data_IF_105000890641
#
_entry.id   IF_105000890641
#
_cell.length_a   1.000
_cell.length_b   1.000
_cell.length_c   1.000
_cell.angle_alpha   90.00
_cell.angle_beta   90.00
_cell.angle_gamma   90.00
#
_symmetry.space_group_name_H-M   'P 1'
#
loop_
_entity.id
_entity.type
_entity.pdbx_description
1 polymer ?
#
# COMPACT_ATOMS: atom_id res chain seq x y z
N UNK A 1 -16.65 3.38 -0.84
CA UNK A 1 -15.87 3.86 0.39
C UNK A 1 -16.23 4.17 1.43
N UNK A 2 -15.57 4.12 2.81
CA UNK A 2 -15.90 4.34 4.11
C UNK A 2 -16.53 5.68 4.34
N UNK A 3 -17.94 5.26 4.65
CA UNK A 3 -18.55 6.62 5.17
C UNK A 3 -18.58 7.07 6.59
N UNK A 4 -18.44 8.16 7.23
CA UNK A 4 -18.22 8.41 8.95
C UNK A 4 -19.43 7.84 9.68
N UNK A 5 -19.28 7.05 10.75
CA UNK A 5 -20.39 6.46 11.57
C UNK A 5 -21.85 5.36 10.56
N UNK A 6 -20.68 4.92 9.35
CA UNK A 6 -21.90 4.12 8.96
C UNK A 6 -20.44 2.33 9.09
N UNK A 7 -20.99 1.51 9.65
CA UNK A 7 -20.22 0.33 9.30
C UNK A 7 -19.42 -0.34 7.56
N UNK A 8 -18.27 -0.43 7.94
CA UNK A 8 -17.38 -0.94 6.82
C UNK A 8 -17.61 -2.24 6.21
N UNK A 9 -18.43 -2.32 5.59
CA UNK A 9 -18.52 -3.65 4.39
C UNK A 9 -19.83 -4.24 4.74
N UNK A 10 -19.81 -5.35 4.14
CA UNK A 10 -21.56 -5.63 4.42
C UNK A 10 -21.32 -7.39 4.63
N UNK A 11 -22.57 -8.06 5.80
CA UNK A 11 -22.27 -9.39 6.50
C UNK A 11 -22.56 -10.29 4.84
N UNK A 12 -21.85 -11.47 4.65
CA UNK A 12 -21.84 -12.37 3.88
C UNK A 12 -21.47 -13.47 4.13
N UNK A 13 -21.60 -14.50 3.45
CA UNK A 13 -20.60 -15.93 3.79
C UNK A 13 -20.16 -16.05 2.65
N UNK A 14 -18.72 -17.07 3.37
CA UNK A 14 -17.67 -17.51 2.44
C UNK A 14 -18.03 -18.86 1.47
N UNK A 15 -18.06 -18.63 0.43
CA UNK A 15 -18.46 -19.85 -0.38
C UNK A 15 -16.90 -20.29 -1.30
N UNK A 16 -17.16 -21.54 -1.79
CA UNK A 16 -16.49 -22.13 -2.93
C UNK A 16 -15.24 -21.71 -3.34
N UNK A 17 -16.18 -20.83 -4.26
CA UNK A 17 -15.35 -19.80 -5.32
C UNK A 17 -14.80 -18.72 -4.57
N UNK A 18 -14.89 -18.24 -3.58
CA UNK A 18 -14.05 -17.30 -2.86
C UNK A 18 -12.08 -18.00 -3.02
N UNK A 19 -11.97 -17.03 -3.67
CA UNK A 19 -9.98 -17.54 -3.48
C UNK A 19 -9.55 -17.01 -2.14
N UNK A 20 -8.73 -17.37 -1.52
CA UNK A 20 -7.44 -17.94 -0.26
C UNK A 20 -6.51 -17.16 -1.10
N UNK A 21 -6.06 -16.09 -1.05
CA UNK A 21 -4.77 -15.50 -1.49
C UNK A 21 -3.83 -15.46 -0.21
N UNK A 22 -2.47 -15.64 -1.23
CA UNK A 22 -1.04 -15.78 0.28
C UNK A 22 -1.18 -14.33 1.00
N UNK A 23 -0.47 -13.06 -0.01
CA UNK A 23 0.04 -11.68 0.49
C UNK A 23 -0.73 -10.81 -0.53
N UNK A 24 -0.14 -9.89 -0.67
CA UNK A 24 -0.58 -8.32 -1.21
C UNK A 24 -0.15 -8.28 -3.30
N UNK A 25 0.73 -9.41 -3.33
CA UNK A 25 1.28 -9.40 -4.65
C UNK A 25 0.04 -10.15 -5.69
N UNK A 26 -0.43 -10.88 -4.34
CA UNK A 26 -1.23 -11.78 -4.76
C UNK A 26 -2.94 -11.21 -5.26
N UNK A 27 -3.02 -10.46 -4.62
CA UNK A 27 -4.06 -9.43 -4.43
C UNK A 27 -3.80 -8.89 -5.58
N UNK A 28 -2.62 -7.99 -5.69
CA UNK A 28 -2.76 -7.06 -7.03
C UNK A 28 -2.82 -7.50 -8.26
N UNK A 29 -2.73 -8.96 -8.42
CA UNK A 29 -2.71 -9.73 -9.86
C UNK A 29 -4.22 -10.24 -10.07
N UNK A 30 -5.03 -10.74 -9.03
CA UNK A 30 -6.09 -10.75 -8.68
C UNK A 30 -7.02 -9.70 -9.25
N UNK A 31 -8.74 -10.63 -9.92
CA UNK A 31 -9.47 -9.71 -10.93
C UNK A 31 -10.22 -9.29 -9.23
N UNK A 32 -11.08 -7.30 -10.38
CA UNK A 32 -11.82 -6.71 -9.36
C UNK A 32 -12.77 -7.55 -9.01
N UNK A 33 -13.34 -9.08 -9.76
CA UNK A 33 -14.49 -9.09 -10.02
C UNK A 33 -14.35 -11.11 -8.93
N UNK A 34 -13.22 -11.20 -8.27
CA UNK A 34 -12.75 -12.05 -7.18
C UNK A 34 -13.36 -11.17 -6.02
N UNK A 35 -13.73 -12.34 -5.28
CA UNK A 35 -14.10 -12.15 -3.51
C UNK A 35 -12.81 -12.99 -3.10
N UNK A 36 -12.12 -12.03 -1.77
CA UNK A 36 -10.62 -12.81 -1.82
C UNK A 36 -10.85 -13.31 -0.26
N UNK A 37 -9.92 -13.77 0.09
CA UNK A 37 -9.47 -14.13 1.71
C UNK A 37 -7.53 -13.62 1.23
N UNK A 38 -7.59 -12.81 2.35
CA UNK A 38 -6.12 -12.86 2.78
C UNK A 38 -5.21 -13.57 3.54
N UNK A 39 -4.36 -14.18 3.44
CA UNK A 39 -3.74 -14.39 4.36
C UNK A 39 -2.89 -14.14 5.42
N UNK A 40 -2.06 -13.15 4.34
CA UNK A 40 -0.85 -12.15 5.00
C UNK A 40 -0.73 -11.05 4.29
N UNK A 41 0.36 -10.51 4.68
CA UNK A 41 0.96 -9.14 4.26
C UNK A 41 0.60 -8.08 4.61
N UNK A 42 0.82 -6.91 4.31
CA UNK A 42 0.69 -5.88 4.67
C UNK A 42 -0.72 -5.54 4.81
N UNK A 43 -1.69 -5.68 4.09
CA UNK A 43 -3.35 -5.43 3.83
C UNK A 43 -4.12 -6.73 4.84
N UNK A 44 -3.33 -7.25 5.07
CA UNK A 44 -4.28 -8.11 5.91
C UNK A 44 -3.76 -7.91 7.21
N UNK A 45 -2.87 -7.28 7.70
CA UNK A 45 -2.19 -6.43 9.08
C UNK A 45 -3.15 -5.20 9.01
N UNK A 46 -3.42 -4.58 8.25
CA UNK A 46 -4.36 -3.52 8.13
C UNK A 46 -5.62 -3.82 8.52
N UNK A 47 -6.17 -4.76 8.13
CA UNK A 47 -7.28 -5.86 8.58
C UNK A 47 -7.35 -6.01 9.73
N UNK A 48 -6.17 -6.35 10.89
CA UNK A 48 -5.99 -6.97 11.76
C UNK A 48 -5.82 -8.50 11.86
N UNK A 49 -5.19 -8.88 10.71
CA UNK A 49 -5.38 -10.17 11.02
C UNK A 49 -6.20 -11.31 10.95
N UNK A 50 -7.21 -11.20 9.74
CA UNK A 50 -8.18 -12.08 10.47
C UNK A 50 -7.89 -13.14 10.39
N UNK A 51 -8.79 -13.87 10.64
CA UNK A 51 -8.66 -15.55 10.39
C UNK A 51 -9.20 -15.71 8.83
N UNK A 52 -9.06 -17.03 8.63
CA UNK A 52 -9.54 -17.15 7.17
C UNK A 52 -10.83 -18.33 7.54
N UNK A 53 -12.10 -17.36 7.01
CA UNK A 53 -13.15 -17.95 7.62
C UNK A 53 -13.82 -19.45 7.01
N UNK A 54 -14.82 -20.52 7.54
CA UNK A 54 -14.97 -22.00 6.52
C UNK A 54 -15.71 -21.82 5.64
N UNK A 55 -15.56 -22.61 4.93
CA UNK A 55 -16.81 -22.74 3.63
C UNK A 55 -18.39 -22.58 4.42
N UNK A 56 -19.15 -21.49 4.03
CA UNK A 56 -20.29 -21.22 4.54
C UNK A 56 -20.69 -20.55 6.08
N UNK A 57 -19.36 -20.46 6.60
CA UNK A 57 -19.16 -19.20 7.72
C UNK A 57 -19.17 -17.87 7.50
N UNK A 58 -20.33 -17.22 8.21
CA UNK A 58 -20.13 -15.69 7.98
C UNK A 58 -19.41 -15.12 8.07
N UNK A 59 -19.06 -13.80 7.35
CA UNK A 59 -17.56 -12.70 7.64
C UNK A 59 -18.12 -11.35 6.93
N UNK A 60 -17.31 -10.68 6.77
CA UNK A 60 -17.97 -9.53 6.41
C UNK A 60 -16.91 -9.01 5.01
N UNK A 61 -17.63 -8.79 3.68
CA UNK A 61 -17.39 -8.69 2.85
C UNK A 61 -16.95 -7.09 2.67
N UNK A 62 -15.47 -6.32 2.56
CA UNK A 62 -15.00 -5.13 2.20
C UNK A 62 -14.69 -4.84 1.49
N UNK A 63 -14.91 -3.93 0.77
CA UNK A 63 -14.43 -2.85 -0.41
C UNK A 63 -12.88 -2.61 0.12
N UNK A 64 -11.62 -2.68 -1.04
CA UNK A 64 -10.31 -2.01 -0.96
C UNK A 64 -10.19 -1.25 -2.55
N UNK A 65 -9.16 0.46 -1.61
CA UNK A 65 -9.06 0.57 -2.73
C UNK A 65 -7.74 0.18 -3.70
N UNK A 66 -7.19 0.65 -4.80
CA UNK A 66 -6.31 0.43 -5.60
C UNK A 66 -5.56 1.00 -5.74
N UNK A 67 -4.34 0.55 -5.93
CA UNK A 67 -3.17 2.06 -6.76
C UNK A 67 -2.46 1.36 -7.79
N UNK A 68 -3.43 2.08 -8.48
CA UNK A 68 -3.13 2.41 -9.95
C UNK A 68 -1.88 2.60 -10.25
N UNK A 69 -1.12 2.61 -11.09
CA UNK A 69 0.74 2.74 -11.45
C UNK A 69 1.21 2.47 -12.96
N UNK A 70 1.26 3.66 -13.41
CA UNK A 70 1.41 4.35 -15.04
C UNK A 70 3.32 4.17 -14.72
N UNK A 71 3.58 3.51 -15.27
CA UNK A 71 5.09 3.29 -15.38
C UNK A 71 5.47 3.82 -16.96
N UNK A 72 6.39 5.02 -17.02
CA UNK A 72 7.13 5.47 -17.76
C UNK A 72 8.46 4.94 -17.77
N UNK A 73 9.35 4.56 -19.39
CA UNK A 73 10.06 4.54 -19.44
C UNK A 73 10.74 5.58 -20.95
N UNK A 74 12.16 6.46 -20.77
CA UNK A 74 12.20 6.77 -21.74
C UNK A 74 10.57 8.09 -22.07
N UNK A 75 10.22 8.63 -21.28
CA UNK A 75 8.77 9.31 -21.27
C UNK A 75 7.51 8.83 -22.29
N UNK A 76 7.90 7.40 -22.66
CA UNK A 76 6.51 6.18 -23.15
C UNK A 76 5.99 5.66 -21.97
N UNK A 77 4.87 6.01 -22.02
CA UNK A 77 4.12 4.76 -21.47
C UNK A 77 4.20 2.99 -21.61
N UNK A 78 5.15 2.58 -20.93
CA UNK A 78 4.95 1.30 -20.93
C UNK A 78 4.47 0.02 -20.70
N UNK A 79 3.81 0.02 -19.05
CA UNK A 79 3.26 -0.49 -18.40
C UNK A 79 2.57 -0.18 -17.25
N UNK A 80 1.19 -0.68 -17.47
CA UNK A 80 0.17 -0.45 -16.30
C UNK A 80 0.39 -1.73 -15.37
N UNK A 81 0.44 -1.36 -13.85
CA UNK A 81 0.45 -2.05 -13.24
C UNK A 81 -0.64 -1.63 -12.05
N UNK A 82 -1.03 -2.74 -11.17
CA UNK A 82 -1.21 -1.97 -9.43
C UNK A 82 -0.34 -2.39 -8.23
N UNK A 83 -0.69 -1.43 -7.36
CA UNK A 83 -0.54 -2.43 -6.07
C UNK A 83 -1.67 -2.35 -5.10
N UNK A 84 -1.51 -3.56 -4.41
CA UNK A 84 -2.21 -3.43 -3.31
C UNK A 84 -2.18 -3.20 -1.80
N UNK A 85 -0.80 -3.00 -1.29
CA UNK A 85 -0.15 -2.11 -0.14
C UNK A 85 0.56 -1.06 -0.56
N UNK A 86 2.04 -1.31 -1.19
CA UNK A 86 2.69 -0.34 -0.84
C UNK A 86 3.19 -0.15 -2.24
N UNK A 87 4.30 1.26 -2.64
CA UNK A 87 4.78 1.59 -3.60
C UNK A 87 6.15 2.27 -2.75
N UNK A 88 7.16 2.02 -2.57
CA UNK A 88 8.33 2.70 -2.43
C UNK A 88 9.48 3.19 -3.37
N UNK A 89 9.98 4.40 -3.12
CA UNK A 89 10.87 5.26 -4.18
C UNK A 89 12.11 5.68 -3.37
N UNK A 90 13.07 5.12 -3.81
CA UNK A 90 14.31 5.10 -3.10
C UNK A 90 14.71 4.39 -1.37
N UNK A 91 15.17 4.76 -0.54
CA UNK A 91 16.13 4.08 0.09
C UNK A 91 15.78 4.24 1.44
N UNK A 92 15.86 3.97 2.62
CA UNK A 92 15.62 4.34 3.95
C UNK A 92 16.91 4.31 4.48
N UNK A 93 17.89 4.31 4.38
CA UNK A 93 19.50 4.89 4.57
C UNK A 93 20.04 5.54 3.61
N UNK A 94 19.67 6.36 2.65
CA UNK A 94 20.24 6.92 1.90
C UNK A 94 19.36 7.71 0.70
N UNK A 95 19.69 9.25 0.41
CA UNK A 95 18.74 9.70 -0.72
C UNK A 95 17.57 9.86 -0.19
N UNK A 96 16.31 10.81 -1.27
CA UNK A 96 15.20 10.75 -0.91
C UNK A 96 14.42 9.69 -0.68
N UNK A 97 13.34 9.68 0.20
CA UNK A 97 12.40 8.03 0.20
C UNK A 97 11.25 8.94 0.41
N UNK A 98 10.08 7.81 -0.28
CA UNK A 98 9.04 7.91 -0.74
C UNK A 98 8.29 6.79 -0.97
N UNK A 99 7.36 6.87 0.03
CA UNK A 99 7.02 5.41 0.50
C UNK A 99 5.02 6.36 0.24
N UNK A 100 4.19 5.22 -0.40
CA UNK A 100 3.23 5.46 -0.60
C UNK A 100 2.09 3.83 -0.66
N UNK A 101 1.43 4.02 0.40
CA UNK A 101 0.52 2.98 0.95
C UNK A 101 -0.69 3.52 0.82
N UNK A 102 -1.64 1.96 0.65
CA UNK A 102 -2.67 1.83 0.69
C UNK A 102 -3.62 2.19 2.12
N UNK A 103 -2.44 1.64 2.78
CA UNK A 103 -2.83 0.80 4.41
C UNK A 103 -2.22 1.04 5.40
N UNK A 104 -1.10 2.20 5.36
CA UNK A 104 -0.64 2.43 6.52
C UNK A 104 0.62 2.03 6.36
N UNK A 105 0.51 0.41 6.12
CA UNK A 105 1.79 -0.67 6.81
C UNK A 105 2.54 -0.85 5.15
N UNK A 106 4.08 -0.66 5.41
CA UNK A 106 5.37 -1.06 4.60
C UNK A 106 5.92 -2.25 5.37
N UNK A 107 6.22 -3.19 4.51
CA UNK A 107 7.03 -4.04 5.05
C UNK A 107 7.07 -4.42 6.79
N UNK A 108 5.31 -4.54 7.42
CA UNK A 108 5.42 -4.91 8.71
C UNK A 108 5.98 -3.40 9.84
N UNK A 109 5.82 -2.29 8.75
CA UNK A 109 6.12 -1.14 9.30
C UNK A 109 5.13 -0.09 9.39
N UNK A 110 4.63 0.53 10.38
CA UNK A 110 3.54 1.15 10.39
C UNK A 110 4.27 2.84 9.92
N UNK A 111 3.61 3.56 8.88
CA UNK A 111 4.11 4.48 8.30
C UNK A 111 3.40 5.44 8.01
N UNK A 112 1.42 5.17 8.31
CA UNK A 112 0.63 5.69 8.67
C UNK A 112 -0.30 5.24 9.34
N UNK A 113 -0.32 5.23 10.56
CA UNK A 113 -1.16 4.81 11.88
C UNK A 113 -2.93 5.34 11.59
N UNK A 114 -2.90 6.42 10.63
CA UNK A 114 -4.51 7.10 10.37
C UNK A 114 -5.00 6.79 9.25
N UNK A 115 -4.15 5.72 8.12
CA UNK A 115 -4.04 5.18 7.35
C UNK A 115 -5.76 3.82 6.97
N UNK A 116 -6.70 4.35 6.31
CA UNK A 116 -7.41 2.81 5.83
C UNK A 116 -7.72 2.80 4.75
N UNK A 117 -7.96 1.45 4.16
CA UNK A 117 -7.86 0.82 2.65
C UNK A 117 -8.87 1.21 2.07
N UNK A 118 -9.77 2.02 2.29
CA UNK A 118 -11.18 2.45 1.46
C UNK A 118 -11.61 3.74 1.70
N UNK A 119 -10.29 4.92 1.70
CA UNK A 119 -11.32 6.08 2.32
C UNK A 119 -10.61 6.97 0.92
N UNK A 120 -10.16 6.59 -0.30
CA UNK A 120 -10.20 7.04 -1.48
C UNK A 120 -9.29 8.30 -1.99
N UNK A 121 -8.16 7.50 -0.45
CA UNK A 121 -6.74 8.22 -0.87
C UNK A 121 -5.00 7.60 -0.65
N UNK A 122 -4.12 8.10 -1.12
CA UNK A 122 -2.67 7.43 -0.50
C UNK A 122 -2.30 8.41 0.48
N UNK A 123 -1.89 7.56 1.32
CA UNK A 123 -1.11 8.07 2.30
C UNK A 123 0.66 7.91 1.75
N UNK A 124 1.35 9.07 2.11
CA UNK A 124 2.64 9.69 1.84
C UNK A 124 3.68 9.92 2.12
N UNK A 125 4.52 9.31 2.75
CA UNK A 125 5.12 9.53 3.87
C UNK A 125 6.72 9.83 2.80
N UNK A 126 7.19 10.90 3.22
CA UNK A 126 8.95 11.66 2.73
C UNK A 126 9.57 11.67 3.55
N UNK A 127 11.15 11.25 3.60
CA UNK A 127 12.12 11.61 4.12
C UNK A 127 13.54 12.26 3.15
N UNK A 128 13.46 13.16 3.51
CA UNK A 128 14.42 14.23 2.67
C UNK A 128 16.06 13.60 2.83
N UNK A 129 16.49 13.62 1.84
CA UNK A 129 18.14 13.37 1.44
C UNK A 129 18.98 13.90 2.23
N UNK A 130 18.87 15.11 3.60
CA UNK A 130 20.00 15.49 4.52
C UNK A 130 19.70 15.29 5.74
N UNK A 131 18.44 14.13 6.29
CA UNK A 131 18.52 13.34 6.94
C UNK A 131 19.57 12.73 7.25
N UNK A 132 20.43 12.50 8.70
CA UNK A 132 21.75 12.18 8.93
C UNK A 132 21.03 10.30 8.77
N UNK A 133 22.86 9.69 8.98
CA UNK A 133 21.81 8.38 8.69
C UNK A 133 21.31 7.46 10.07
N UNK A 134 22.24 8.11 11.27
CA UNK A 134 21.66 7.93 12.81
C UNK A 134 19.87 8.54 12.57
N UNK A 135 19.19 9.43 12.77
CA UNK A 135 18.15 9.78 12.37
C UNK A 135 17.29 9.03 11.40
N UNK A 136 18.04 8.61 10.62
CA UNK A 136 17.24 7.52 9.21
C UNK A 136 16.93 5.88 10.18
N UNK A 137 18.36 5.44 10.31
CA UNK A 137 17.81 4.32 11.37
C UNK A 137 16.93 4.29 12.72
N UNK A 138 16.99 5.74 13.41
CA UNK A 138 16.17 5.94 14.20
C UNK A 138 14.43 5.81 13.53
N UNK A 139 14.06 6.52 12.86
CA UNK A 139 13.03 6.85 12.26
C UNK A 139 12.81 5.46 11.62
N UNK A 140 13.42 4.71 11.26
CA UNK A 140 12.83 3.06 10.89
C UNK A 140 12.63 2.47 11.62
N UNK A 141 13.70 2.40 12.95
CA UNK A 141 13.24 1.64 14.38
C UNK A 141 12.02 1.90 14.77
N UNK A 142 11.51 3.53 14.76
CA UNK A 142 10.35 3.99 15.49
C UNK A 142 9.12 3.70 14.58
N UNK A 143 9.35 3.45 12.90
CA UNK A 143 8.45 3.10 12.32
C UNK A 143 7.34 1.66 12.55
N UNK A 144 8.73 0.97 13.01
CA UNK A 144 8.04 -0.24 13.72
C UNK A 144 6.61 -0.12 14.75
N UNK A 145 6.40 0.98 15.01
CA UNK A 145 5.31 1.23 16.17
C UNK A 145 4.71 2.70 15.52
N UNK A 146 4.68 3.21 14.42
CA UNK A 146 4.29 4.80 14.23
C UNK A 146 4.60 5.90 14.66
N UNK A 147 5.66 5.57 15.83
CA UNK A 147 6.67 6.64 16.35
C UNK A 147 7.13 8.22 16.10
N UNK A 148 7.56 7.60 14.74
CA UNK A 148 8.69 8.06 13.90
C UNK A 148 8.25 9.40 13.68
N UNK A 149 6.60 10.02 13.97
CA UNK A 149 6.52 11.36 13.52
C UNK A 149 5.64 12.03 15.16
N UNK A 150 5.55 13.64 14.90
CA UNK A 150 6.12 14.27 14.03
C UNK A 150 7.70 14.35 13.66
N UNK A 151 8.45 14.11 13.03
CA UNK A 151 10.04 14.47 12.78
C UNK A 151 10.13 15.73 11.65
N UNK A 152 11.33 16.64 12.13
CA UNK A 152 11.27 17.70 10.73
C UNK A 152 11.59 17.50 9.11
N UNK A 153 12.84 16.70 9.20
CA UNK A 153 12.87 16.05 7.94
C UNK A 153 11.84 14.73 7.50
N UNK A 154 10.86 14.71 8.61
CA UNK A 154 9.78 13.40 7.62
C UNK A 154 8.19 14.70 7.30
N UNK A 155 7.73 14.44 6.40
CA UNK A 155 6.41 14.55 5.86
C UNK A 155 6.07 13.77 5.46
N UNK A 156 4.28 14.01 5.93
CA UNK A 156 3.52 13.27 5.67
C UNK A 156 2.49 13.49 5.26
N UNK A 157 1.79 13.24 4.00
CA UNK A 157 0.77 14.03 3.05
C UNK A 157 -0.90 13.07 2.22
N UNK A 158 -1.81 13.35 2.55
CA UNK A 158 -3.01 12.17 1.96
C UNK A 158 -3.00 12.73 0.32
N UNK A 159 -3.08 12.17 -0.48
CA UNK A 159 -3.38 12.43 -2.09
C UNK A 159 -4.16 11.72 -2.96
N UNK A 160 -4.88 11.94 -3.74
CA UNK A 160 -5.42 10.95 -4.40
C UNK A 160 -4.87 10.49 -5.92
N UNK A 161 -3.69 11.60 -6.30
CA UNK A 161 -2.31 11.37 -7.36
C UNK A 161 -0.99 11.89 -6.86
N UNK A 162 -0.38 10.72 -6.70
CA UNK A 162 1.20 10.80 -6.66
C UNK A 162 2.29 10.79 -8.09
N UNK A 163 2.92 11.63 -8.52
CA UNK A 163 3.80 11.65 -10.01
C UNK A 163 5.11 11.59 -8.84
N UNK A 164 6.10 10.54 -8.94
CA UNK A 164 7.41 10.44 -8.92
C UNK A 164 8.63 10.44 -9.72
N UNK A 165 9.24 11.00 -9.95
CA UNK A 165 10.44 11.01 -11.64
C UNK A 165 11.73 10.56 -10.46
N UNK A 166 12.74 9.89 -11.39
CA UNK A 166 13.97 9.23 -10.90
C UNK A 166 15.23 10.40 -10.90
N UNK A 167 15.35 10.69 -9.44
CA UNK A 167 16.50 11.81 -9.28
C UNK A 167 17.72 11.19 -9.47
N UNK A 168 17.88 9.63 -9.61
CA UNK A 168 19.58 9.38 -9.98
C UNK A 168 18.91 7.66 -10.32
N UNK A 169 20.43 7.26 -11.09
CA UNK A 169 20.10 5.86 -11.90
C UNK A 169 20.21 4.84 -10.63
N UNK A 170 20.67 5.21 -8.98
CA UNK A 170 20.77 4.50 -7.95
C UNK A 170 19.45 4.51 -7.30
N UNK A 171 18.66 5.27 -7.90
CA UNK A 171 17.08 5.40 -6.93
C UNK A 171 16.15 4.29 -7.24
N UNK A 172 15.81 3.75 -6.31
CA UNK A 172 15.13 2.11 -6.87
C UNK A 172 13.34 2.32 -6.50
N UNK A 173 13.12 1.57 -7.39
CA UNK A 173 11.18 1.33 -7.39
C UNK A 173 10.99 0.33 -6.70
N UNK A 174 10.07 -0.20 -5.94
CA UNK A 174 9.55 -1.09 -5.16
C UNK A 174 7.78 -0.88 -5.32
N UNK A 175 7.13 -1.96 -6.11
CA UNK A 175 5.60 -2.33 -5.95
C UNK A 175 5.74 -3.29 -5.28
N UNK A 176 4.71 -3.13 -4.11
CA UNK A 176 4.13 -4.96 -3.43
C UNK A 176 5.58 -5.78 -3.48
N UNK A 177 6.47 -5.17 -2.97
CA UNK A 177 7.93 -5.93 -3.08
C UNK A 177 8.05 -6.34 -3.41
N UNK A 178 8.24 -6.41 -5.07
CA UNK A 178 8.57 -6.20 -6.71
C UNK A 178 9.69 -5.25 -6.51
N UNK A 179 11.17 -5.46 -7.10
CA UNK A 179 12.09 -4.40 -7.24
C UNK A 179 11.84 -4.18 -8.81
N UNK A 180 11.59 -2.51 -9.23
CA UNK A 180 11.61 -2.61 -10.98
C UNK A 180 13.12 -1.78 -11.10
N UNK A 181 13.47 -2.58 -11.67
CA UNK A 181 14.94 -2.58 -12.57
C UNK A 181 14.71 -0.64 -13.14
N UNK A 182 13.92 -0.67 -13.98
CA UNK A 182 13.88 0.42 -15.38
C UNK A 182 12.46 1.17 -15.38
N UNK A 183 13.30 2.32 -14.73
CA UNK A 183 11.86 2.96 -14.97
C UNK A 183 12.80 4.56 -14.90
N UNK A 184 11.82 5.26 -15.08
CA UNK A 184 12.19 7.14 -15.32
C UNK A 184 10.96 7.98 -14.65
N UNK A 185 9.75 7.52 -14.60
CA UNK A 185 8.69 7.85 -14.48
C UNK A 185 7.55 7.22 -13.69
N UNK A 186 6.78 7.64 -12.41
CA UNK A 186 5.99 6.78 -12.27
C UNK A 186 4.74 7.47 -11.90
N UNK A 187 3.51 7.38 -11.65
CA UNK A 187 2.42 7.92 -11.91
C UNK A 187 1.78 7.06 -11.11
N UNK A 188 0.49 7.35 -9.62
CA UNK A 188 0.25 6.33 -8.95
C UNK A 188 -1.00 7.33 -8.41
N UNK A 189 -2.20 6.49 -8.79
CA UNK A 189 -3.30 6.83 -8.98
C UNK A 189 -4.28 5.62 -7.88
N UNK A 190 -5.17 6.50 -6.95
CA UNK A 190 -5.82 6.05 -6.31
C UNK A 190 -7.10 5.34 -7.39
N UNK A 191 -7.38 4.20 -7.08
CA UNK A 191 -8.72 3.51 -7.60
C UNK A 191 -9.74 2.59 -6.53
N UNK A 192 -10.40 3.86 -5.94
CA UNK A 192 -11.80 3.52 -4.82
C UNK A 192 -12.35 2.27 -5.70
N UNK A 193 -13.26 1.36 -4.45
CA UNK A 193 -13.52 0.08 -3.91
C UNK A 193 -12.95 -0.98 -5.22
N UNK A 194 -11.65 -1.18 -5.41
CA UNK A 194 -11.54 -1.68 -6.38
C UNK A 194 -11.39 -3.31 -6.58
N UNK A 195 -11.15 -3.81 -5.04
CA UNK A 195 -11.11 -5.27 -4.52
C UNK A 195 -11.70 -5.93 -3.43
N UNK A 196 -12.38 -6.79 -3.49
CA UNK A 196 -13.65 -7.17 -2.55
C UNK A 196 -12.86 -8.52 -1.55
N UNK A 197 -12.51 -7.97 -0.64
CA UNK A 197 -11.86 -8.91 0.63
C UNK A 197 -13.04 -9.64 1.57
N UNK A 198 -13.12 -10.30 2.02
CA UNK A 198 -13.31 -11.22 3.38
C UNK A 198 -12.71 -11.60 4.17
N UNK A 199 -13.10 -10.79 5.51
CA UNK A 199 -12.59 -11.03 6.96
C UNK A 199 -13.67 -11.40 7.79
#
# INVERSE_FOLDING_TARGET
MIVRGQPWGSPTFRTEQDLVVSNDIAIARSSPQDRMIVISGDLSHSLGDPPVPLVGAACTEVMIDSMKIALFIDDKPQVQMRAASFVQVGNWLRGDLVLVTNAGFVKGRDIAPRSHPNDGFLEVMKLHATMSPRQRLLALRKSRTGTHIPHPLISTSRVTSLECVRSSSSTSLIVDRVKIQHWNRIVIEIQPDYWRLLV
#
